data_IF_121399959979
#
_entry.id   IF_121399959979
#
_cell.length_a   1.000
_cell.length_b   1.000
_cell.length_c   1.000
_cell.angle_alpha   90.00
_cell.angle_beta   90.00
_cell.angle_gamma   90.00
#
_symmetry.space_group_name_H-M   'P 1'
#
loop_
_entity.id
_entity.type
_entity.pdbx_description
1 polymer ?
#
# COMPACT_ATOMS: atom_id res chain seq x y z
N UNK A 1 -0.84 -17.73 -4.99
CA UNK A 1 -0.30 -16.15 -4.68
C UNK A 1 0.91 -16.55 -5.79
N UNK A 2 1.06 -14.85 -6.68
CA UNK A 2 1.92 -15.79 -7.78
C UNK A 2 3.21 -15.46 -7.51
N UNK A 3 3.77 -15.44 -6.27
CA UNK A 3 5.06 -15.96 -6.45
C UNK A 3 5.77 -14.71 -6.42
N UNK A 4 4.96 -13.18 -6.83
CA UNK A 4 6.59 -12.23 -7.63
C UNK A 4 6.33 -11.45 -6.65
N UNK A 5 7.55 -10.74 -6.43
CA UNK A 5 7.93 -9.45 -5.67
C UNK A 5 7.16 -8.54 -5.95
N UNK A 6 7.12 -7.91 -4.43
CA UNK A 6 5.97 -6.83 -4.48
C UNK A 6 6.46 -5.50 -3.49
N UNK A 7 6.06 -4.57 -3.59
CA UNK A 7 6.18 -3.80 -2.39
C UNK A 7 5.17 -2.95 -1.96
N UNK A 8 4.89 -3.02 -0.30
CA UNK A 8 4.18 -1.83 0.09
C UNK A 8 4.70 -0.55 0.47
N UNK A 9 4.66 0.29 -0.28
CA UNK A 9 5.56 1.90 -0.05
C UNK A 9 4.48 2.62 0.43
N UNK A 10 5.15 3.42 1.25
CA UNK A 10 4.28 4.83 2.20
C UNK A 10 3.74 5.45 1.03
N UNK A 11 2.57 5.99 1.22
CA UNK A 11 2.02 6.90 0.56
C UNK A 11 2.49 8.49 0.28
N UNK A 12 2.91 8.91 1.64
CA UNK A 12 3.49 9.75 1.69
C UNK A 12 4.94 9.86 0.75
N UNK A 13 5.70 8.95 0.67
CA UNK A 13 6.90 8.97 0.25
C UNK A 13 6.85 9.25 -0.83
N UNK A 14 5.67 8.36 -1.96
CA UNK A 14 5.50 8.83 -3.04
C UNK A 14 4.82 9.50 -3.66
N UNK A 15 4.15 10.83 -2.53
CA UNK A 15 3.83 12.31 -2.69
C UNK A 15 4.57 12.56 -2.70
N UNK A 16 5.48 12.96 -1.70
CA UNK A 16 6.53 13.94 -1.45
C UNK A 16 7.92 13.95 -2.78
N UNK A 17 7.82 12.51 -3.62
CA UNK A 17 9.06 12.28 -4.26
C UNK A 17 8.16 12.90 -5.65
N UNK A 18 7.12 12.80 -5.65
CA UNK A 18 6.27 13.91 -6.90
C UNK A 18 6.31 15.27 -6.71
N UNK A 19 6.68 15.73 -5.33
CA UNK A 19 6.48 17.33 -5.28
C UNK A 19 7.86 17.87 -5.63
N UNK A 20 8.89 16.46 -5.31
CA UNK A 20 10.19 16.77 -5.61
C UNK A 20 10.78 16.85 -7.35
N UNK A 21 9.78 16.29 -7.89
CA UNK A 21 9.93 16.17 -9.39
C UNK A 21 9.43 16.91 -9.81
N UNK A 22 8.19 18.13 -9.04
CA UNK A 22 7.27 19.11 -9.64
C UNK A 22 6.55 18.62 -10.39
N UNK A 23 6.09 17.09 -10.24
CA UNK A 23 4.82 16.63 -10.89
C UNK A 23 3.53 16.52 -9.69
N UNK A 24 2.81 17.99 -10.35
CA UNK A 24 1.02 18.37 -9.51
C UNK A 24 0.29 17.53 -10.17
N UNK A 25 0.41 17.72 -11.70
CA UNK A 25 -0.78 17.11 -11.93
C UNK A 25 -0.80 15.67 -11.75
N UNK A 26 -2.38 15.30 -11.50
CA UNK A 26 -2.65 14.03 -11.14
C UNK A 26 -3.71 13.57 -12.20
N UNK A 27 -3.83 12.72 -12.46
CA UNK A 27 -5.07 11.84 -13.07
C UNK A 27 -3.68 10.19 -13.13
N UNK A 28 -4.86 9.18 -13.65
CA UNK A 28 -4.70 7.75 -13.03
C UNK A 28 -3.25 7.18 -13.67
N UNK A 29 -3.06 7.43 -15.67
CA UNK A 29 -2.08 7.72 -16.27
C UNK A 29 -0.85 7.76 -15.43
N UNK A 30 -1.04 9.47 -15.18
CA UNK A 30 0.82 9.84 -14.67
C UNK A 30 1.03 8.96 -12.82
N UNK A 31 -0.09 9.13 -12.26
CA UNK A 31 0.17 8.16 -11.25
C UNK A 31 0.51 6.81 -10.91
N UNK A 32 0.11 6.29 -12.58
CA UNK A 32 1.04 5.14 -12.14
C UNK A 32 2.61 4.61 -12.50
N UNK A 33 2.80 5.94 -13.56
CA UNK A 33 3.69 6.33 -14.23
C UNK A 33 4.90 6.28 -13.06
N UNK A 34 4.62 7.76 -11.97
CA UNK A 34 5.13 8.09 -11.23
C UNK A 34 5.41 6.94 -9.80
N UNK A 35 4.52 5.99 -9.41
CA UNK A 35 4.75 4.69 -8.78
C UNK A 35 5.72 4.46 -9.51
N UNK A 36 5.86 3.60 -10.54
CA UNK A 36 6.88 3.35 -11.08
C UNK A 36 8.54 3.80 -11.38
N UNK A 37 8.16 4.68 -11.57
CA UNK A 37 9.10 5.91 -11.15
C UNK A 37 9.83 6.03 -9.88
N UNK A 38 8.91 5.95 -8.96
CA UNK A 38 9.11 6.20 -7.54
C UNK A 38 9.76 4.55 -7.10
N UNK A 39 9.28 3.32 -7.86
CA UNK A 39 10.19 1.89 -7.56
C UNK A 39 11.19 1.94 -8.33
N UNK A 40 11.51 2.75 -9.40
CA UNK A 40 12.59 2.35 -10.24
C UNK A 40 14.04 3.06 -9.18
N UNK A 41 13.28 4.58 -8.83
CA UNK A 41 14.59 5.39 -8.10
C UNK A 41 14.91 5.28 -6.80
N UNK A 42 14.11 4.91 -6.27
CA UNK A 42 14.00 4.62 -4.63
C UNK A 42 14.77 3.28 -4.58
N UNK A 43 13.99 1.82 -4.93
CA UNK A 43 14.22 0.45 -4.93
C UNK A 43 13.79 0.03 -3.36
N UNK A 44 12.83 0.30 -3.24
CA UNK A 44 12.62 0.07 -1.61
C UNK A 44 12.79 -1.00 -1.30
N UNK A 45 13.06 -1.84 -0.37
CA UNK A 45 12.95 -3.22 0.26
C UNK A 45 11.39 -3.90 0.19
N UNK A 46 11.89 -5.01 -0.29
CA UNK A 46 10.46 -6.43 -0.98
C UNK A 46 9.98 -6.35 0.74
N UNK A 47 8.65 -6.07 0.51
CA UNK A 47 7.92 -6.29 1.69
C UNK A 47 7.22 -7.60 1.65
N UNK A 48 7.35 -8.50 2.86
CA UNK A 48 7.11 -9.53 3.27
C UNK A 48 5.85 -9.75 3.63
N UNK A 49 5.20 -11.23 2.86
CA UNK A 49 3.78 -11.39 3.33
C UNK A 49 3.17 -11.90 4.68
N UNK A 50 2.92 -11.39 5.37
CA UNK A 50 2.43 -12.23 6.44
C UNK A 50 2.17 -13.46 6.51
N UNK A 51 2.58 -14.28 7.38
CA UNK A 51 2.00 -15.72 7.59
C UNK A 51 0.71 -16.03 7.56
N UNK A 52 0.28 -16.77 7.01
CA UNK A 52 -0.96 -17.32 7.05
C UNK A 52 -2.06 -17.09 8.18
N UNK A 53 -1.18 -18.02 9.23
CA UNK A 53 -1.89 -17.61 10.50
C UNK A 53 -1.88 -16.29 10.70
N UNK A 54 -1.27 -15.20 10.94
CA UNK A 54 -1.14 -13.68 11.47
C UNK A 54 -1.92 -13.18 10.56
N UNK A 55 -2.08 -13.56 9.25
CA UNK A 55 -3.38 -12.60 8.56
C UNK A 55 -4.25 -13.10 8.32
N UNK A 56 -5.02 -14.60 8.84
CA UNK A 56 -5.91 -14.78 9.38
C UNK A 56 -6.46 -14.30 11.00
N UNK A 57 -5.61 -14.27 12.26
CA UNK A 57 -5.62 -13.30 12.87
C UNK A 57 -6.21 -12.14 12.91
N UNK A 58 -5.61 -11.15 11.67
CA UNK A 58 -5.63 -10.09 11.74
C UNK A 58 -7.27 -9.63 10.79
N UNK A 59 -7.48 -11.12 9.78
CA UNK A 59 -8.73 -10.83 9.64
C UNK A 59 -9.86 -10.74 10.43
N UNK A 60 -10.22 -12.19 11.32
CA UNK A 60 -10.91 -12.08 12.36
C UNK A 60 -10.86 -10.62 13.32
N UNK A 61 -10.01 -10.08 13.73
CA UNK A 61 -10.05 -9.07 14.59
C UNK A 61 -10.72 -8.07 14.18
N UNK A 62 -10.34 -7.93 12.24
CA UNK A 62 -10.79 -6.86 11.25
C UNK A 62 -12.51 -7.05 11.50
N UNK A 63 -12.72 -8.12 11.38
CA UNK A 63 -14.55 -8.67 11.22
C UNK A 63 -15.13 -8.36 12.96
N UNK A 64 -14.49 -8.85 14.06
CA UNK A 64 -15.18 -8.48 15.36
C UNK A 64 -15.30 -7.04 15.36
N UNK A 65 -14.39 -6.04 15.00
CA UNK A 65 -14.34 -4.74 15.11
C UNK A 65 -15.59 -4.05 14.44
N UNK A 66 -16.20 -4.53 13.02
CA UNK A 66 -16.90 -4.42 11.77
C UNK A 66 -18.54 -4.49 12.48
N UNK A 67 -18.80 -5.54 13.26
CA UNK A 67 -20.13 -6.39 13.93
C UNK A 67 -19.90 -5.36 14.91
N UNK A 68 -18.88 -5.21 16.65
CA UNK A 68 -19.02 -4.71 17.38
C UNK A 68 -19.51 -2.84 17.03
N UNK A 69 -18.93 -2.42 15.78
CA UNK A 69 -19.31 -1.27 15.42
C UNK A 69 -20.88 -1.05 14.63
N UNK A 70 -21.15 -2.22 14.43
CA UNK A 70 -22.78 -2.27 13.73
C UNK A 70 -23.70 -2.47 14.68
N UNK A 71 -23.29 -3.22 16.22
CA UNK A 71 -24.51 -3.20 17.09
C UNK A 71 -24.64 -2.26 17.80
N UNK A 72 -23.58 -1.30 17.75
CA UNK A 72 -23.34 -0.10 18.99
C UNK A 72 -24.04 1.48 18.12
N UNK A 73 -24.62 1.17 16.83
CA UNK A 73 -25.11 1.69 16.23
C UNK A 73 -27.11 1.71 16.33
#
# INVERSE_FOLDING_TARGET
KAGLPFVIANPVHVKRFAGAIGQRAKTDKLDAKLIAHYGEAIKPSLSQLKPEKMQLMSDLVARRNQLLVMQTM
#
